data_IF_247874717782
#
_entry.id   IF_247874717782
#
_cell.length_a   1.000
_cell.length_b   1.000
_cell.length_c   1.000
_cell.angle_alpha   90.00
_cell.angle_beta   90.00
_cell.angle_gamma   90.00
#
_symmetry.space_group_name_H-M   'P 1'
#
loop_
_entity.id
_entity.type
_entity.pdbx_description
1 polymer ?
#
# COMPACT_ATOMS: atom_id res chain seq x y z
N UNK A 1 100.15 -11.96 -0.72
CA UNK A 1 100.30 -11.45 0.08
C UNK A 1 99.89 -9.91 -0.51
N UNK A 2 99.28 -9.22 0.29
CA UNK A 2 99.51 -7.72 0.25
C UNK A 2 99.07 -6.63 -1.05
N UNK A 3 98.02 -6.10 -1.26
CA UNK A 3 96.98 -5.49 -0.89
C UNK A 3 97.51 -3.68 -1.51
N UNK A 4 96.58 -3.28 -2.30
CA UNK A 4 96.32 -1.83 -3.10
C UNK A 4 95.79 -1.09 -3.86
N UNK A 5 94.44 -0.68 -2.43
CA UNK A 5 93.32 0.02 -2.35
C UNK A 5 93.95 1.81 -2.94
N UNK A 6 92.89 2.04 -3.91
CA UNK A 6 93.04 3.73 -3.68
C UNK A 6 92.71 4.31 -5.18
N UNK A 7 91.24 4.77 -4.96
CA UNK A 7 90.40 6.11 -5.07
C UNK A 7 90.84 6.84 -6.30
N UNK A 8 89.64 7.23 -6.90
CA UNK A 8 89.68 8.51 -8.01
C UNK A 8 87.94 9.21 -8.13
N UNK A 9 87.74 10.24 -7.88
CA UNK A 9 86.54 10.57 -7.41
C UNK A 9 86.68 11.80 -8.31
N UNK A 10 85.58 11.97 -9.06
CA UNK A 10 85.03 13.79 -9.80
C UNK A 10 83.70 12.91 -10.61
N UNK A 11 82.33 13.47 -9.73
CA UNK A 11 81.40 14.24 -9.55
C UNK A 11 80.61 14.54 -11.02
N UNK A 12 79.75 14.58 -11.23
CA UNK A 12 78.73 15.17 -11.87
C UNK A 12 77.22 15.18 -10.99
N UNK A 13 77.16 15.69 -9.95
CA UNK A 13 75.05 15.71 -9.78
C UNK A 13 74.57 16.70 -10.63
N UNK A 14 73.45 15.84 -11.00
CA UNK A 14 72.34 16.46 -12.28
C UNK A 14 70.98 16.61 -11.27
N UNK A 15 70.76 17.45 -10.44
CA UNK A 15 69.56 17.87 -9.76
C UNK A 15 69.34 18.28 -10.81
N UNK A 16 67.48 17.84 -11.24
CA UNK A 16 66.09 18.25 -12.10
C UNK A 16 65.48 17.43 -11.40
N UNK A 17 64.28 17.79 -11.28
CA UNK A 17 63.11 17.14 -11.30
C UNK A 17 62.61 16.19 -10.07
N UNK A 18 61.72 16.68 -8.98
CA UNK A 18 60.53 15.86 -8.60
C UNK A 18 59.91 15.52 -9.21
N UNK A 19 59.22 14.43 -9.39
CA UNK A 19 58.00 13.63 -9.98
C UNK A 19 56.46 13.67 -8.81
N UNK A 20 55.69 14.29 -9.96
CA UNK A 20 54.49 14.95 -8.95
C UNK A 20 53.86 13.92 -7.97
N UNK A 21 53.20 14.27 -7.35
CA UNK A 21 52.18 13.67 -6.25
C UNK A 21 51.39 12.54 -7.16
N UNK A 22 51.48 11.12 -7.05
CA UNK A 22 50.59 10.06 -8.01
C UNK A 22 49.09 10.12 -7.24
N UNK A 23 48.05 10.39 -8.90
CA UNK A 23 46.89 10.78 -8.68
C UNK A 23 46.30 9.34 -7.86
N UNK A 24 45.87 9.71 -6.91
CA UNK A 24 44.76 8.22 -6.15
C UNK A 24 43.91 8.24 -7.06
N UNK A 25 43.61 7.04 -8.64
CA UNK A 25 42.74 7.05 -9.06
C UNK A 25 41.65 5.96 -8.03
N UNK A 26 40.91 7.13 -7.41
CA UNK A 26 39.61 6.51 -7.47
C UNK A 26 38.27 6.24 -8.40
N UNK A 27 38.86 4.68 -9.19
CA UNK A 27 37.98 4.45 -10.06
C UNK A 27 36.29 4.15 -9.95
N UNK A 28 35.88 5.11 -9.64
CA UNK A 28 34.16 4.96 -9.26
C UNK A 28 34.01 4.11 -9.83
N UNK A 29 33.93 2.43 -9.85
CA UNK A 29 33.45 1.36 -10.16
C UNK A 29 31.58 1.12 -9.72
N UNK A 30 30.94 2.55 -9.68
CA UNK A 30 29.97 2.37 -8.91
C UNK A 30 28.52 2.55 -10.16
N UNK A 31 29.64 2.76 -11.91
CA UNK A 31 28.39 3.07 -12.84
C UNK A 31 27.99 2.12 -13.60
N UNK A 32 29.04 0.76 -13.79
CA UNK A 32 28.69 -0.70 -14.70
C UNK A 32 27.34 -1.42 -13.75
N UNK A 33 27.26 -0.88 -12.50
CA UNK A 33 25.85 -1.18 -11.72
C UNK A 33 24.65 -1.30 -12.17
N UNK A 34 24.58 0.14 -12.55
CA UNK A 34 23.48 1.01 -12.84
C UNK A 34 22.80 0.55 -14.59
N UNK A 35 24.09 -0.49 -15.19
CA UNK A 35 23.52 -0.68 -16.63
C UNK A 35 23.96 -1.95 -17.04
N UNK A 36 23.15 -2.38 -15.92
CA UNK A 36 23.01 -4.19 -15.95
C UNK A 36 21.40 -4.08 -16.85
N UNK A 37 20.77 -4.15 -17.75
CA UNK A 37 19.41 -4.12 -18.63
C UNK A 37 18.59 -5.05 -17.93
N UNK A 38 18.86 -6.00 -17.00
CA UNK A 38 17.64 -6.76 -16.12
C UNK A 38 17.41 -5.70 -14.69
N UNK A 39 18.19 -4.89 -14.35
CA UNK A 39 17.81 -4.05 -13.25
C UNK A 39 16.94 -2.49 -13.94
N UNK A 40 17.26 -2.42 -15.03
CA UNK A 40 16.42 -1.31 -15.30
C UNK A 40 14.84 -1.64 -15.77
N UNK A 41 15.14 -2.95 -16.19
CA UNK A 41 13.81 -3.79 -16.45
C UNK A 41 13.14 -3.80 -15.16
N UNK A 42 14.00 -4.65 -14.33
CA UNK A 42 12.83 -4.57 -12.94
C UNK A 42 12.21 -3.07 -12.45
N UNK A 43 13.69 -2.50 -12.28
CA UNK A 43 12.66 -1.11 -11.71
C UNK A 43 12.39 -0.37 -12.88
N UNK A 44 11.83 0.13 -14.10
CA UNK A 44 10.56 0.02 -15.51
C UNK A 44 9.71 -0.48 -14.86
N UNK A 45 9.77 -1.66 -14.64
CA UNK A 45 8.48 -2.85 -14.34
C UNK A 45 8.07 -2.34 -13.00
N UNK A 46 8.55 -2.04 -11.86
CA UNK A 46 8.05 -1.82 -10.76
C UNK A 46 7.47 -0.16 -10.51
N UNK A 47 8.39 0.67 -11.62
CA UNK A 47 7.68 2.07 -11.46
C UNK A 47 6.62 1.84 -12.15
N UNK A 48 6.60 0.98 -13.53
CA UNK A 48 5.17 0.93 -14.00
C UNK A 48 3.96 0.39 -13.78
N UNK A 49 4.17 -0.46 -12.53
CA UNK A 49 3.39 -1.21 -11.87
C UNK A 49 2.56 0.02 -10.86
N UNK A 50 3.76 0.49 -9.75
CA UNK A 50 3.48 1.42 -8.99
C UNK A 50 2.39 2.80 -9.50
N UNK A 51 2.80 2.65 -10.70
CA UNK A 51 1.99 3.57 -11.74
C UNK A 51 0.66 3.47 -12.38
N UNK A 52 0.61 2.00 -12.80
CA UNK A 52 -0.63 1.44 -13.37
C UNK A 52 -1.75 1.27 -12.14
N UNK A 53 -1.09 0.51 -10.79
CA UNK A 53 -1.87 0.04 -10.24
C UNK A 53 -3.37 1.31 -9.72
N UNK A 54 -3.25 2.31 -9.24
CA UNK A 54 -3.98 3.50 -9.42
C UNK A 54 -5.00 3.53 -10.38
N UNK A 55 -4.36 3.48 -11.58
CA UNK A 55 -4.97 4.09 -12.76
C UNK A 55 -6.10 2.33 -13.09
N UNK A 56 -5.43 1.29 -12.77
CA UNK A 56 -6.85 0.18 -12.50
C UNK A 56 -7.71 0.52 -11.80
N UNK A 57 -6.96 0.72 -10.46
CA UNK A 57 -8.03 0.59 -9.26
C UNK A 57 -9.21 1.44 -9.49
N UNK A 58 -8.84 2.78 -10.04
CA UNK A 58 -9.69 3.72 -10.94
C UNK A 58 -10.70 3.24 -11.69
N UNK A 59 -10.51 2.93 -12.54
CA UNK A 59 -11.19 1.71 -13.89
C UNK A 59 -12.36 0.73 -13.33
N UNK A 60 -11.80 0.33 -12.20
CA UNK A 60 -12.52 -0.55 -11.41
C UNK A 60 -13.81 -0.33 -11.62
N UNK A 61 -15.01 -0.84 -12.20
CA UNK A 61 -16.27 -0.77 -12.23
C UNK A 61 -17.07 -0.98 -10.96
N UNK A 62 -17.35 0.59 -9.99
CA UNK A 62 -17.73 0.57 -8.57
C UNK A 62 -19.35 -0.67 -8.85
N UNK A 63 -18.52 -1.90 -8.62
CA UNK A 63 -19.75 -3.02 -8.08
C UNK A 63 -20.20 -2.58 -7.27
N UNK A 64 -20.19 -1.76 -6.16
CA UNK A 64 -20.75 -1.08 -5.32
C UNK A 64 -22.15 -0.31 -5.63
N UNK A 65 -22.07 0.18 -6.77
CA UNK A 65 -23.18 1.06 -7.33
C UNK A 65 -24.27 0.03 -8.54
N UNK A 66 -23.96 -1.25 -8.44
CA UNK A 66 -25.12 -2.34 -9.43
C UNK A 66 -25.86 -2.15 -8.59
N UNK A 67 -27.36 -2.55 -8.71
CA UNK A 67 -28.25 -2.99 -7.89
C UNK A 67 -28.50 -4.04 -7.44
N UNK A 68 -28.12 -5.13 -8.03
CA UNK A 68 -28.14 -6.59 -7.41
C UNK A 68 -27.28 -6.32 -6.06
N UNK A 69 -26.36 -5.45 -5.54
CA UNK A 69 -25.44 -5.87 -4.12
C UNK A 69 -26.29 -4.69 -3.53
N UNK A 70 -27.40 -3.65 -3.56
CA UNK A 70 -27.84 -2.59 -2.93
C UNK A 70 -29.35 -3.44 -2.13
N UNK A 71 -29.00 -2.94 -1.03
CA UNK A 71 -29.97 -3.39 0.10
C UNK A 71 -30.36 -2.12 0.86
N UNK A 72 -31.69 -2.59 1.01
CA UNK A 72 -32.57 -1.57 1.47
C UNK A 72 -33.13 -2.42 3.22
N UNK A 73 -33.98 -1.55 3.65
CA UNK A 73 -34.46 -2.02 4.84
C UNK A 73 -35.56 -3.30 4.85
N UNK A 74 -35.82 -3.60 3.91
CA UNK A 74 -36.81 -4.52 3.30
C UNK A 74 -36.56 -6.24 3.19
N UNK A 75 -34.82 -5.99 3.17
CA UNK A 75 -33.99 -6.69 2.72
C UNK A 75 -33.41 -7.30 4.18
N UNK A 76 -33.47 -6.73 5.63
CA UNK A 76 -32.87 -6.77 6.74
C UNK A 76 -33.82 -7.90 7.39
N UNK A 77 -33.36 -9.10 7.68
CA UNK A 77 -34.18 -9.65 8.35
C UNK A 77 -33.76 -9.59 10.30
N UNK A 78 -34.49 -9.40 10.93
CA UNK A 78 -34.47 -9.25 12.61
C UNK A 78 -35.13 -10.44 12.63
N UNK A 79 -34.18 -11.19 14.07
CA UNK A 79 -34.56 -12.55 14.51
C UNK A 79 -36.08 -12.44 15.12
N UNK A 80 -36.71 -13.62 15.07
CA UNK A 80 -38.08 -13.62 15.95
C UNK A 80 -38.34 -12.70 16.79
N UNK A 81 -39.08 -11.21 16.08
CA UNK A 81 -39.43 -10.43 17.05
C UNK A 81 -40.63 -10.58 18.08
N UNK A 82 -40.77 -10.51 19.30
CA UNK A 82 -41.75 -10.20 20.17
C UNK A 82 -42.94 -9.43 19.71
N UNK A 83 -44.41 -9.99 19.89
CA UNK A 83 -45.51 -9.63 18.80
C UNK A 83 -45.55 -7.90 19.31
N UNK A 84 -45.28 -7.35 20.83
CA UNK A 84 -45.39 -5.98 20.65
C UNK A 84 -44.55 -4.80 20.07
N UNK A 85 -43.66 -5.36 19.28
CA UNK A 85 -42.67 -5.11 18.51
C UNK A 85 -43.01 -4.51 17.17
N UNK A 86 -43.24 -3.38 16.49
CA UNK A 86 -43.30 -2.86 15.42
C UNK A 86 -43.37 -3.49 14.17
N UNK A 87 -43.49 -4.51 13.21
CA UNK A 87 -43.25 -5.28 12.19
C UNK A 87 -41.91 -4.06 11.56
N UNK A 88 -42.30 -2.84 11.31
CA UNK A 88 -41.63 -2.07 10.47
C UNK A 88 -40.66 -1.72 11.14
N UNK A 89 -40.18 -2.29 12.06
CA UNK A 89 -39.12 -1.61 13.43
C UNK A 89 -37.75 -1.34 12.53
N UNK A 90 -37.47 -2.43 11.30
CA UNK A 90 -35.91 -1.97 10.43
C UNK A 90 -36.29 -0.93 9.57
N UNK A 91 -37.53 -0.52 8.95
CA UNK A 91 -37.05 0.90 8.28
C UNK A 91 -37.39 1.84 9.10
N UNK A 92 -37.86 2.11 10.14
CA UNK A 92 -37.82 2.89 11.00
C UNK A 92 -36.52 3.10 11.86
N UNK A 93 -35.58 2.51 11.77
CA UNK A 93 -33.84 2.75 12.20
C UNK A 93 -33.21 2.80 10.92
N UNK A 94 -33.58 2.36 9.48
CA UNK A 94 -32.72 2.86 8.40
C UNK A 94 -33.21 4.82 8.09
N UNK A 95 -34.51 4.72 8.45
CA UNK A 95 -34.79 6.24 8.50
C UNK A 95 -34.29 7.09 9.15
N UNK A 96 -34.08 6.84 11.01
CA UNK A 96 -33.63 7.36 11.78
C UNK A 96 -32.50 7.75 12.27
N UNK A 97 -31.42 6.74 11.53
CA UNK A 97 -30.26 6.60 11.14
C UNK A 97 -29.71 7.36 9.83
N UNK A 98 -30.51 7.61 8.72
CA UNK A 98 -30.41 8.37 7.93
C UNK A 98 -29.44 7.30 6.87
N UNK A 99 -29.68 6.07 7.42
CA UNK A 99 -28.95 4.89 6.02
C UNK A 99 -30.01 5.52 4.56
N UNK A 100 -29.22 5.44 3.49
CA UNK A 100 -29.49 5.38 2.26
C UNK A 100 -30.66 4.35 1.92
N UNK A 101 -31.60 3.73 1.32
CA UNK A 101 -32.39 3.34 1.07
C UNK A 101 -31.88 2.10 -0.11
N UNK A 102 -30.06 2.48 -0.34
CA UNK A 102 -29.21 1.56 -1.36
C UNK A 102 -27.83 1.66 -0.70
N UNK A 103 -27.91 0.73 0.68
CA UNK A 103 -26.85 0.85 0.91
C UNK A 103 -26.09 -0.79 0.20
N UNK A 104 -24.51 -0.55 -0.09
CA UNK A 104 -23.72 -2.00 -1.10
C UNK A 104 -23.99 -2.66 0.11
N UNK A 105 -24.13 -3.59 0.10
CA UNK A 105 -23.77 -5.51 0.72
C UNK A 105 -21.89 -5.57 0.36
N UNK A 106 -21.37 -4.88 -0.47
CA UNK A 106 -19.67 -4.82 -0.58
C UNK A 106 -19.39 -3.92 0.02
N UNK A 107 -19.71 -3.20 0.83
CA UNK A 107 -18.70 -2.19 1.53
C UNK A 107 -18.98 -2.74 2.94
N UNK A 108 -18.03 -2.95 3.35
CA UNK A 108 -17.00 -3.95 4.60
C UNK A 108 -17.66 -3.16 6.13
N UNK A 109 -18.01 -1.76 6.07
CA UNK A 109 -18.20 -1.26 7.22
C UNK A 109 -20.01 -1.16 7.28
N UNK A 110 -20.93 -1.71 6.43
CA UNK A 110 -22.12 -1.49 6.30
C UNK A 110 -22.35 -2.66 7.24
N UNK A 111 -22.25 -3.54 8.15
CA UNK A 111 -22.67 -4.05 8.94
C UNK A 111 -22.63 -3.62 10.16
N UNK A 112 -21.59 -2.34 10.67
CA UNK A 112 -20.95 -1.90 11.74
C UNK A 112 -21.99 -0.78 12.13
N UNK A 113 -22.19 -0.20 10.42
CA UNK A 113 -23.21 1.09 10.04
C UNK A 113 -24.95 0.88 11.07
N UNK A 114 -24.72 -0.76 10.35
CA UNK A 114 -26.56 -1.18 10.47
C UNK A 114 -26.29 -1.34 12.50
N UNK A 115 -25.61 -2.34 12.67
CA UNK A 115 -25.48 -2.30 14.32
C UNK A 115 -25.36 -1.29 15.00
N UNK A 116 -24.51 -0.08 14.54
CA UNK A 116 -24.99 1.10 15.09
C UNK A 116 -25.88 1.95 15.35
N UNK A 117 -26.77 1.74 14.38
CA UNK A 117 -28.18 2.15 13.79
C UNK A 117 -29.00 1.49 14.94
N UNK A 118 -29.54 0.06 14.80
CA UNK A 118 -29.67 -0.69 15.36
C UNK A 118 -29.33 -0.35 17.34
N UNK A 119 -29.20 0.04 17.80
CA UNK A 119 -28.06 0.41 18.87
C UNK A 119 -28.60 1.90 19.36
N UNK A 120 -28.73 2.25 18.49
CA UNK A 120 -29.64 3.65 18.94
C UNK A 120 -30.92 3.69 18.54
N UNK A 121 -32.11 2.28 18.68
CA UNK A 121 -33.14 2.92 18.76
C UNK A 121 -33.72 2.35 19.93
N UNK A 122 -34.81 3.34 20.74
CA UNK A 122 -35.06 2.84 21.61
C UNK A 122 -36.08 1.20 22.28
N UNK A 123 -36.42 0.69 20.70
CA UNK A 123 -36.73 -0.93 20.93
C UNK A 123 -35.58 -1.41 21.15
N UNK A 124 -34.41 -1.33 21.09
CA UNK A 124 -33.32 -2.46 21.44
C UNK A 124 -32.47 -2.10 22.31
N UNK A 125 -32.01 -3.29 22.94
CA UNK A 125 -31.23 -3.30 24.12
C UNK A 125 -29.98 -3.38 23.59
N UNK A 126 -29.86 -4.52 23.04
CA UNK A 126 -28.78 -4.50 22.81
C UNK A 126 -28.40 -5.56 21.43
N UNK A 127 -27.18 -5.20 20.59
CA UNK A 127 -26.81 -5.92 19.42
C UNK A 127 -25.64 -7.06 18.97
N UNK A 128 -26.17 -8.25 19.25
CA UNK A 128 -25.47 -8.79 19.69
C UNK A 128 -24.04 -9.54 18.52
N UNK A 129 -24.98 -9.83 17.51
CA UNK A 129 -24.29 -9.85 16.01
C UNK A 129 -25.30 -9.21 14.64
N UNK A 130 -24.33 -8.71 13.92
CA UNK A 130 -24.97 -8.26 12.32
C UNK A 130 -24.32 -9.64 11.25
N UNK A 131 -24.77 -10.14 10.53
CA UNK A 131 -24.16 -10.95 9.67
C UNK A 131 -24.58 -10.65 8.07
N UNK A 132 -24.02 -10.52 7.35
CA UNK A 132 -24.50 -10.84 5.86
C UNK A 132 -24.69 -12.68 5.58
N UNK A 133 -26.16 -12.80 5.64
CA UNK A 133 -26.20 -14.56 4.65
C UNK A 133 -26.50 -14.07 3.20
N UNK A 134 -26.60 -15.27 2.41
CA UNK A 134 -26.88 -15.34 1.29
C UNK A 134 -28.02 -16.32 1.49
N UNK A 135 -29.26 -16.38 0.19
CA UNK A 135 -29.42 -15.37 -0.46
C UNK A 135 -29.78 -14.05 0.44
N UNK A 136 -29.80 -12.85 -0.34
CA UNK A 136 -29.96 -11.46 0.56
C UNK A 136 -32.08 -11.48 -0.10
#
# INVERSE_FOLDING_TARGET
>A
MAKGSGTGRKKASKAAASPLPTPVVVTSRAKSWFFRPRQLMISAAVAMTIIMIPVLARRMPKLNDRPEYRIGAEQVSISTPPAWIPPDLAQQVFVRAGLKENQSLLDATLSERVAAAFHTHPWVQEVRSVRKTFPA
#
